data_IF_282158628924
#
_entry.id   IF_282158628924
#
_cell.length_a   1.000
_cell.length_b   1.000
_cell.length_c   1.000
_cell.angle_alpha   90.00
_cell.angle_beta   90.00
_cell.angle_gamma   90.00
#
_symmetry.space_group_name_H-M   'P 1'
#
loop_
_entity.id
_entity.type
_entity.pdbx_description
1 polymer ?
#
# COMPACT_ATOMS: atom_id res chain seq x y z
N UNK A 1 -11.04 11.02 -43.79
CA UNK A 1 -9.02 9.97 -43.89
C UNK A 1 -9.79 8.32 -43.73
N UNK A 2 -9.48 8.01 -44.57
CA UNK A 2 -9.64 6.40 -44.84
C UNK A 2 -8.37 5.93 -43.73
N UNK A 3 -9.17 5.67 -42.55
CA UNK A 3 -8.17 4.60 -41.42
C UNK A 3 -7.73 3.42 -42.14
N UNK A 4 -6.24 3.33 -42.00
CA UNK A 4 -5.49 2.12 -42.62
C UNK A 4 -6.11 0.71 -41.77
N UNK A 5 -6.60 -0.25 -42.56
CA UNK A 5 -7.07 -1.65 -42.25
C UNK A 5 -6.56 -2.47 -40.85
N UNK A 6 -5.16 -2.02 -41.13
CA UNK A 6 -4.16 -2.30 -40.26
C UNK A 6 -3.95 -1.63 -38.94
N UNK A 7 -4.96 -0.46 -38.37
CA UNK A 7 -5.08 -0.08 -36.89
C UNK A 7 -6.39 -1.24 -36.41
N UNK A 8 -7.20 -1.69 -37.27
CA UNK A 8 -8.22 -2.52 -36.10
C UNK A 8 -7.80 -4.14 -36.39
N UNK A 9 -6.48 -4.35 -36.57
CA UNK A 9 -6.67 -5.51 -36.65
C UNK A 9 -6.18 -6.04 -35.28
N UNK A 10 -6.71 -7.37 -34.66
CA UNK A 10 -6.35 -7.58 -33.21
C UNK A 10 -5.38 -7.63 -33.22
N UNK A 11 -5.20 -6.79 -31.83
CA UNK A 11 -3.65 -6.60 -31.28
C UNK A 11 -3.92 -7.03 -29.37
N UNK A 12 -2.49 -7.14 -28.83
CA UNK A 12 -2.39 -8.04 -27.86
C UNK A 12 -2.47 -6.88 -26.72
N UNK A 13 -2.16 -5.38 -27.20
CA UNK A 13 -1.62 -4.53 -26.07
C UNK A 13 -2.73 -3.01 -26.91
N UNK A 14 -2.77 -2.37 -25.75
CA UNK A 14 -2.68 -0.66 -26.35
C UNK A 14 -1.99 -0.10 -27.48
N UNK A 15 -0.53 0.17 -26.61
CA UNK A 15 0.48 0.10 -27.51
C UNK A 15 1.31 -1.07 -27.86
N UNK A 16 2.26 -1.48 -28.76
CA UNK A 16 2.98 -1.93 -28.57
C UNK A 16 4.73 -1.17 -27.66
N UNK A 17 5.42 -2.13 -26.46
CA UNK A 17 6.09 -1.83 -25.74
C UNK A 17 7.88 -1.87 -26.32
N UNK A 18 8.26 -0.53 -25.90
CA UNK A 18 9.14 -0.15 -26.28
C UNK A 18 10.08 -0.95 -25.23
N UNK A 19 11.45 -1.29 -26.07
CA UNK A 19 12.50 -2.40 -25.45
C UNK A 19 13.08 -1.55 -24.06
N UNK A 20 13.19 -0.12 -24.11
CA UNK A 20 13.43 0.62 -22.95
C UNK A 20 12.63 0.44 -21.36
N UNK A 21 11.67 -0.15 -21.60
CA UNK A 21 10.87 -0.77 -20.78
C UNK A 21 11.24 -2.59 -19.82
N UNK A 22 11.73 -2.83 -20.32
CA UNK A 22 12.35 -3.98 -19.99
C UNK A 22 13.86 -3.63 -19.34
N UNK A 23 14.70 -3.01 -19.92
CA UNK A 23 15.45 -2.23 -19.24
C UNK A 23 15.47 -1.25 -18.00
N UNK A 24 14.34 -0.44 -18.01
CA UNK A 24 13.62 0.14 -16.86
C UNK A 24 13.25 -0.64 -15.67
N UNK A 25 12.67 -1.91 -16.02
CA UNK A 25 12.95 -3.17 -15.15
C UNK A 25 13.72 -3.74 -14.36
N UNK A 26 14.64 -3.95 -15.86
CA UNK A 26 15.92 -4.71 -14.95
C UNK A 26 16.61 -3.61 -13.70
N UNK A 27 16.73 -2.61 -14.17
CA UNK A 27 17.56 -1.24 -13.34
C UNK A 27 16.36 -1.25 -11.86
N UNK A 28 15.04 -1.44 -12.02
CA UNK A 28 14.54 -1.44 -10.80
C UNK A 28 14.99 -2.67 -10.13
N UNK A 29 14.72 -3.90 -10.74
CA UNK A 29 15.41 -5.19 -9.86
C UNK A 29 17.17 -4.94 -9.56
N UNK A 30 17.83 -4.17 -9.69
CA UNK A 30 19.08 -4.10 -9.49
C UNK A 30 19.12 -3.07 -8.37
N UNK A 31 18.13 -2.09 -8.39
CA UNK A 31 17.85 -1.59 -7.32
C UNK A 31 17.31 -2.10 -6.00
N UNK A 32 16.50 -2.79 -6.33
CA UNK A 32 15.91 -3.66 -5.14
C UNK A 32 16.70 -4.11 -4.04
N UNK A 33 17.77 -5.58 -5.35
CA UNK A 33 18.86 -6.12 -4.69
C UNK A 33 19.80 -5.38 -4.08
N UNK A 34 20.41 -4.40 -4.64
CA UNK A 34 21.15 -3.22 -3.71
C UNK A 34 20.60 -2.83 -2.41
N UNK A 35 19.24 -2.68 -2.12
CA UNK A 35 18.09 -1.87 -1.12
C UNK A 35 18.43 -3.91 -0.36
N UNK A 36 17.86 -4.25 -0.76
CA UNK A 36 18.27 -5.50 0.39
C UNK A 36 19.72 -5.81 0.98
N UNK A 37 21.08 -5.71 -0.07
CA UNK A 37 22.04 -5.67 0.38
C UNK A 37 22.40 -4.79 1.37
N UNK A 38 21.39 -3.64 1.24
CA UNK A 38 22.34 -2.13 1.96
C UNK A 38 22.72 -1.41 1.49
N UNK A 39 23.42 -1.78 0.28
CA UNK A 39 23.97 -0.63 -0.38
C UNK A 39 23.24 0.39 -1.15
N UNK A 40 22.97 1.53 -0.13
CA UNK A 40 22.15 2.19 -0.65
C UNK A 40 22.49 3.50 -2.02
N UNK A 41 23.57 3.46 -2.52
CA UNK A 41 24.24 4.15 -3.17
C UNK A 41 24.18 3.65 -4.18
N UNK A 42 24.39 2.26 -4.76
CA UNK A 42 24.00 1.69 -5.96
C UNK A 42 22.95 1.39 -6.01
N UNK A 43 21.86 1.37 -4.85
CA UNK A 43 20.21 1.65 -5.42
C UNK A 43 19.94 2.87 -6.25
N UNK A 44 20.45 4.14 -5.53
CA UNK A 44 20.05 5.30 -5.91
C UNK A 44 20.76 5.29 -7.33
N UNK A 45 21.94 4.96 -7.76
CA UNK A 45 22.86 5.07 -9.08
C UNK A 45 21.55 4.06 -9.94
N UNK A 46 21.29 2.81 -9.55
CA UNK A 46 20.34 2.22 -10.29
C UNK A 46 18.41 3.01 -10.56
N UNK A 47 18.33 3.53 -9.42
CA UNK A 47 17.55 4.21 -9.36
C UNK A 47 17.07 5.43 -10.08
N UNK A 48 18.44 5.94 -10.12
CA UNK A 48 18.55 7.32 -11.34
C UNK A 48 18.70 7.04 -12.86
N UNK A 49 19.44 5.81 -13.01
CA UNK A 49 19.52 5.02 -14.38
C UNK A 49 18.27 4.45 -15.35
N UNK A 50 17.54 4.07 -14.13
CA UNK A 50 15.72 3.58 -14.41
C UNK A 50 14.87 5.13 -14.94
N UNK A 51 15.29 5.65 -14.45
CA UNK A 51 14.65 7.70 -14.78
C UNK A 51 14.87 7.73 -16.56
N UNK A 52 14.59 6.87 -17.07
CA UNK A 52 14.89 6.95 -18.70
C UNK A 52 14.10 7.61 -19.37
N UNK A 53 14.31 8.85 -20.12
CA UNK A 53 13.56 9.51 -21.19
C UNK A 53 12.80 9.03 -22.22
N UNK A 54 13.07 7.89 -22.68
CA UNK A 54 12.02 7.32 -23.52
C UNK A 54 11.08 6.45 -23.21
N UNK A 55 10.80 5.73 -22.02
CA UNK A 55 10.33 5.44 -21.00
C UNK A 55 8.97 6.64 -20.35
N UNK A 56 9.41 7.41 -20.02
CA UNK A 56 8.80 8.88 -19.80
C UNK A 56 7.89 8.97 -20.89
N UNK A 57 8.48 9.57 -22.10
CA UNK A 57 7.80 9.57 -23.72
C UNK A 57 7.11 9.02 -23.80
N UNK A 58 7.40 7.22 -23.90
CA UNK A 58 6.31 6.40 -24.03
C UNK A 58 4.91 6.32 -23.12
N UNK A 59 5.26 6.93 -21.60
CA UNK A 59 4.05 6.59 -20.91
C UNK A 59 3.57 8.07 -21.43
N UNK A 60 4.12 9.07 -21.35
CA UNK A 60 3.36 10.85 -21.86
C UNK A 60 2.56 10.82 -22.86
N UNK A 61 2.81 9.48 -24.17
CA UNK A 61 2.11 9.68 -25.19
C UNK A 61 1.14 9.25 -24.98
N UNK A 62 0.46 8.27 -23.83
CA UNK A 62 -0.17 7.65 -24.00
C UNK A 62 -0.90 8.03 -22.95
N UNK A 63 -0.62 8.97 -21.73
CA UNK A 63 -1.12 9.51 -20.34
C UNK A 63 -1.86 10.51 -20.73
N UNK A 64 -0.90 11.61 -21.58
CA UNK A 64 -1.14 12.86 -21.28
C UNK A 64 -2.03 13.21 -22.28
N UNK A 65 -1.40 14.48 -23.11
CA UNK A 65 -2.48 15.43 -24.17
C UNK A 65 -3.10 13.87 -25.47
N UNK A 66 -4.38 14.37 -25.46
CA UNK A 66 -5.11 13.43 -26.24
C UNK A 66 -4.23 13.18 -27.47
N UNK A 67 -3.87 12.09 -28.23
CA UNK A 67 -2.68 12.02 -29.03
C UNK A 67 -4.30 10.62 -29.96
N UNK A 68 -4.77 11.65 -31.41
CA UNK A 68 -5.91 11.53 -31.84
C UNK A 68 -5.09 10.05 -32.44
N UNK A 69 -3.93 9.42 -32.90
CA UNK A 69 -3.16 8.30 -33.68
C UNK A 69 -3.36 7.36 -32.98
N UNK A 70 -3.18 7.06 -31.82
CA UNK A 70 -2.83 6.43 -30.86
C UNK A 70 -4.69 5.80 -29.91
N UNK A 71 -5.15 6.92 -29.57
CA UNK A 71 -6.75 7.06 -28.57
C UNK A 71 -7.93 6.48 -29.84
N UNK A 72 -7.99 6.08 -31.26
CA UNK A 72 -8.67 6.02 -32.04
C UNK A 72 -9.94 4.81 -31.03
N UNK A 73 -10.89 4.53 -31.49
CA UNK A 73 -12.01 3.49 -31.26
C UNK A 73 -13.10 3.20 -32.22
N UNK A 74 -13.48 1.97 -32.74
CA UNK A 74 -14.37 1.82 -33.66
C UNK A 74 -15.61 1.99 -32.32
N UNK A 75 -16.66 2.26 -32.87
CA UNK A 75 -18.17 1.85 -32.48
C UNK A 75 -18.38 0.50 -32.57
N UNK A 76 -19.19 0.29 -30.92
CA UNK A 76 -19.41 -0.99 -30.84
C UNK A 76 -20.89 -1.06 -30.23
N UNK A 77 -21.62 -1.90 -30.35
CA UNK A 77 -23.20 -1.84 -29.43
C UNK A 77 -22.07 -1.89 -28.00
N UNK A 78 -22.71 -0.93 -27.17
CA UNK A 78 -22.88 -0.86 -25.57
C UNK A 78 -24.07 -0.98 -25.06
N UNK A 79 -23.83 -2.12 -23.83
CA UNK A 79 -24.86 -2.47 -22.76
C UNK A 79 -25.58 -0.65 -22.63
N UNK A 80 -27.31 -0.40 -22.93
CA UNK A 80 -27.72 0.17 -22.26
C UNK A 80 -28.51 0.36 -21.23
N UNK A 81 -28.91 -1.05 -20.60
CA UNK A 81 -29.68 -1.53 -19.37
C UNK A 81 -27.94 -2.20 -18.52
N UNK A 82 -27.43 -1.37 -17.55
CA UNK A 82 -26.08 -1.56 -17.01
C UNK A 82 -26.90 -2.18 -15.37
N UNK A 83 -26.02 -3.04 -15.06
CA UNK A 83 -26.65 -3.53 -13.57
C UNK A 83 -25.84 -2.49 -12.88
N UNK A 84 -26.10 -1.92 -11.50
CA UNK A 84 -24.89 -1.20 -10.37
C UNK A 84 -24.47 -2.60 -10.01
N UNK A 85 -23.06 -2.17 -10.24
CA UNK A 85 -22.14 -3.26 -9.52
C UNK A 85 -21.39 -2.47 -8.38
N UNK A 86 -21.58 -2.81 -6.92
CA UNK A 86 -20.84 -2.36 -5.86
C UNK A 86 -19.70 -2.37 -6.25
N UNK A 87 -19.02 -1.70 -5.50
CA UNK A 87 -17.41 -1.64 -5.08
C UNK A 87 -16.75 -1.77 -6.26
N UNK A 88 -16.57 -0.43 -6.68
CA UNK A 88 -15.51 -0.32 -8.12
C UNK A 88 -14.21 -0.61 -7.79
N UNK A 89 -13.48 0.02 -6.28
CA UNK A 89 -12.03 -0.74 -6.31
C UNK A 89 -11.98 -2.22 -5.43
N UNK A 90 -11.30 -2.61 -6.16
CA UNK A 90 -11.05 -3.74 -5.74
C UNK A 90 -10.56 -4.21 -4.36
N UNK A 91 -10.55 -4.94 -3.47
CA UNK A 91 -9.68 -5.06 -2.17
C UNK A 91 -8.69 -5.97 -2.18
N UNK A 92 -7.42 -4.74 -1.06
CA UNK A 92 -6.24 -5.07 -1.56
C UNK A 92 -5.86 -6.58 -1.33
N UNK A 93 -6.91 -7.80 -0.99
CA UNK A 93 -6.77 -8.97 -1.35
C UNK A 93 -6.83 -9.66 -2.41
N UNK A 94 -7.68 -9.22 -3.32
CA UNK A 94 -8.21 -9.21 -4.73
C UNK A 94 -7.25 -8.90 -5.58
N UNK A 95 -6.60 -7.56 -5.22
CA UNK A 95 -5.45 -7.31 -5.99
C UNK A 95 -4.07 -7.95 -5.94
N UNK A 96 -3.77 -8.11 -4.46
CA UNK A 96 -2.58 -9.12 -4.61
C UNK A 96 -2.92 -11.07 -5.05
N UNK A 97 -3.76 -11.19 -5.23
CA UNK A 97 -4.33 -12.44 -6.09
C UNK A 97 -4.15 -12.20 -7.73
N UNK A 98 -4.67 -10.97 -7.88
CA UNK A 98 -4.62 -11.03 -9.33
C UNK A 98 -3.11 -10.87 -9.69
N UNK A 99 -2.60 -9.94 -9.15
CA UNK A 99 -0.71 -9.52 -9.20
C UNK A 99 0.15 -11.00 -9.10
N UNK A 100 -0.12 -11.69 -8.33
CA UNK A 100 0.34 -13.15 -8.22
C UNK A 100 0.19 -14.03 -9.13
N UNK A 101 -1.84 -14.01 -9.40
CA UNK A 101 -2.16 -15.33 -10.71
C UNK A 101 -1.06 -14.76 -12.31
N UNK A 102 -1.32 -13.54 -12.20
CA UNK A 102 -0.49 -12.70 -13.10
C UNK A 102 0.93 -12.84 -13.67
N UNK A 103 1.25 -13.41 -12.59
CA UNK A 103 3.13 -13.05 -12.13
C UNK A 103 4.06 -11.70 -12.24
N UNK A 104 2.71 -10.72 -11.82
CA UNK A 104 3.19 -9.23 -11.57
C UNK A 104 4.29 -8.47 -13.10
N UNK A 105 2.81 -9.24 -14.31
CA UNK A 105 3.50 -8.88 -15.45
C UNK A 105 1.97 -8.02 -15.96
N UNK A 106 1.96 -7.47 -16.70
CA UNK A 106 1.01 -7.04 -18.00
C UNK A 106 0.25 -7.96 -18.99
N UNK A 107 -0.57 -8.26 -18.71
CA UNK A 107 -1.57 -8.86 -19.17
C UNK A 107 -2.15 -8.52 -20.44
N UNK A 108 -1.70 -7.28 -21.09
CA UNK A 108 -1.70 -6.79 -22.18
C UNK A 108 -0.73 -7.02 -23.17
N UNK A 109 0.46 -6.31 -22.60
CA UNK A 109 1.74 -6.29 -23.30
C UNK A 109 2.89 -6.81 -22.71
N UNK A 110 3.04 -7.64 -21.67
CA UNK A 110 3.75 -8.32 -21.11
C UNK A 110 4.83 -8.03 -20.53
N UNK A 111 5.09 -6.35 -19.72
CA UNK A 111 5.78 -5.65 -19.17
C UNK A 111 5.80 -6.21 -18.07
N UNK A 112 6.99 -6.37 -16.70
CA UNK A 112 7.12 -6.55 -15.68
C UNK A 112 6.18 -5.34 -15.08
N UNK A 113 5.32 -5.43 -14.24
CA UNK A 113 4.86 -4.20 -13.37
C UNK A 113 5.62 -4.48 -11.58
N UNK A 114 5.31 -3.04 -11.39
CA UNK A 114 5.73 -2.99 -9.99
C UNK A 114 4.97 -2.39 -8.90
N UNK A 115 4.51 -3.06 -7.75
CA UNK A 115 3.41 -3.30 -7.10
C UNK A 115 3.51 -1.50 -6.29
N UNK A 116 2.24 -1.07 -5.92
CA UNK A 116 2.22 0.19 -5.64
C UNK A 116 2.78 0.87 -4.29
N UNK A 117 2.99 -0.40 -3.48
CA UNK A 117 3.24 -0.59 -2.77
C UNK A 117 4.91 -0.81 -2.13
N UNK A 118 5.57 -1.52 -3.30
CA UNK A 118 7.17 -1.58 -3.66
C UNK A 118 7.86 -0.09 -4.29
N UNK A 119 6.64 0.45 -5.27
CA UNK A 119 6.81 1.83 -5.16
C UNK A 119 6.61 2.97 -3.99
N UNK A 120 5.64 2.71 -2.98
CA UNK A 120 5.60 3.84 -2.32
C UNK A 120 6.93 3.56 -1.62
N UNK A 121 7.70 2.51 -1.16
CA UNK A 121 8.66 2.25 -0.20
C UNK A 121 9.77 3.02 -0.63
N UNK A 122 9.98 2.55 -2.30
CA UNK A 122 11.50 3.24 -2.98
C UNK A 122 11.01 4.82 -3.23
N UNK A 123 10.24 5.39 -3.27
CA UNK A 123 9.62 6.71 -2.99
C UNK A 123 10.08 7.45 -2.08
N UNK A 124 10.18 6.97 -0.53
CA UNK A 124 9.34 7.03 0.66
C UNK A 124 11.34 6.71 1.00
N UNK A 125 11.74 5.87 0.45
CA UNK A 125 13.39 5.51 0.86
C UNK A 125 14.34 6.47 0.80
N UNK A 126 13.79 6.88 -1.22
CA UNK A 126 14.92 7.81 -1.59
C UNK A 126 14.44 9.16 -2.26
N UNK A 127 13.92 10.24 -1.09
CA UNK A 127 13.56 11.09 -1.56
C UNK A 127 14.65 12.23 -2.74
N UNK A 128 13.78 12.98 -3.72
CA UNK A 128 14.80 13.61 -4.61
C UNK A 128 15.87 12.73 -5.45
N UNK A 129 15.68 11.10 -5.83
CA UNK A 129 15.90 10.25 -6.30
C UNK A 129 14.82 9.66 -7.03
N UNK A 130 13.31 8.96 -6.48
CA UNK A 130 12.37 8.63 -6.82
C UNK A 130 10.99 9.79 -6.73
N UNK A 131 10.83 10.73 -7.85
CA UNK A 131 9.68 11.54 -7.72
C UNK A 131 8.49 10.46 -8.47
N UNK A 132 7.49 11.19 -7.22
CA UNK A 132 5.85 10.55 -7.55
C UNK A 132 5.40 11.88 -6.75
N UNK A 133 5.01 12.79 -7.41
CA UNK A 133 4.31 13.76 -6.85
C UNK A 133 3.56 14.76 -8.09
N UNK A 134 2.11 15.36 -7.51
CA UNK A 134 2.26 16.68 -8.57
C UNK A 134 1.68 16.17 -10.30
N UNK A 135 2.58 16.50 -10.67
CA UNK A 135 3.02 16.90 -12.30
C UNK A 135 3.30 15.55 -13.30
N UNK A 136 2.45 14.76 -13.91
CA UNK A 136 3.03 13.94 -14.80
C UNK A 136 4.79 14.06 -15.56
N UNK A 137 4.89 15.10 -15.41
CA UNK A 137 6.22 15.36 -16.41
C UNK A 137 7.08 15.43 -15.29
N UNK A 138 6.95 14.90 -14.11
CA UNK A 138 7.69 15.10 -13.34
C UNK A 138 8.24 14.09 -12.12
N UNK A 139 7.25 13.07 -12.65
CA UNK A 139 7.30 11.41 -12.19
C UNK A 139 8.29 10.90 -13.22
N UNK A 140 8.79 9.78 -12.04
CA UNK A 140 10.05 8.94 -12.17
C UNK A 140 9.89 7.86 -13.36
N UNK A 141 10.26 7.94 -14.80
CA UNK A 141 9.62 7.38 -15.90
C UNK A 141 9.20 6.04 -15.66
N UNK A 142 9.93 4.89 -14.73
CA UNK A 142 9.86 3.60 -15.00
C UNK A 142 8.59 3.41 -13.93
N UNK A 143 8.04 4.13 -13.03
CA UNK A 143 7.39 4.09 -12.11
C UNK A 143 6.09 4.40 -12.60
N UNK A 144 6.07 5.63 -13.53
CA UNK A 144 4.77 6.74 -14.51
C UNK A 144 4.37 4.87 -15.36
N UNK A 145 5.24 4.25 -15.69
CA UNK A 145 4.73 3.37 -16.88
C UNK A 145 4.70 2.32 -16.71
N UNK A 146 5.05 1.58 -15.37
CA UNK A 146 5.63 0.03 -14.94
C UNK A 146 4.56 -0.15 -13.51
N UNK A 147 3.93 1.06 -12.55
CA UNK A 147 2.89 1.04 -12.06
C UNK A 147 2.22 -0.34 -12.11
N UNK A 148 1.90 -0.86 -10.98
CA UNK A 148 1.05 -2.50 -11.26
C UNK A 148 -0.57 -1.61 -11.19
N UNK A 149 -1.76 -1.90 -11.76
CA UNK A 149 -3.44 -1.71 -11.85
C UNK A 149 -3.90 -2.87 -12.27
N UNK A 150 -4.95 -3.06 -10.98
CA UNK A 150 -5.85 -4.12 -11.38
C UNK A 150 -6.80 -3.49 -12.25
N UNK A 151 -7.10 -4.19 -13.52
CA UNK A 151 -7.81 -3.55 -14.50
C UNK A 151 -8.89 -4.29 -14.87
N UNK A 152 -10.35 -3.31 -14.89
CA UNK A 152 -11.66 -4.38 -15.36
C UNK A 152 -11.59 -4.55 -16.84
N UNK A 153 -11.30 -6.13 -17.08
CA UNK A 153 -11.26 -6.42 -18.50
C UNK A 153 -12.73 -6.07 -19.16
N UNK A 154 -13.72 -6.34 -18.57
CA UNK A 154 -15.18 -5.60 -18.98
C UNK A 154 -15.38 -4.50 -17.93
N UNK A 155 -15.19 -3.21 -18.39
CA UNK A 155 -15.11 -1.41 -17.21
C UNK A 155 -16.59 -1.62 -16.53
N UNK A 156 -15.84 -1.27 -15.16
CA UNK A 156 -17.30 -0.95 -14.19
C UNK A 156 -18.35 -0.48 -14.32
N UNK A 157 -18.00 0.55 -15.50
CA UNK A 157 -19.03 1.45 -15.97
C UNK A 157 -19.83 0.50 -16.85
N UNK A 158 -19.58 -0.28 -17.72
CA UNK A 158 -20.78 -1.19 -18.16
C UNK A 158 -20.95 -2.63 -17.38
N UNK A 159 -21.23 -2.50 -15.91
CA UNK A 159 -21.46 -3.80 -15.72
C UNK A 159 -20.17 -4.94 -14.81
N UNK A 160 -19.11 -4.51 -15.08
CA UNK A 160 -18.09 -5.45 -14.88
C UNK A 160 -17.62 -5.22 -13.28
N UNK A 161 -17.65 -6.29 -12.95
CA UNK A 161 -17.81 -6.75 -11.44
C UNK A 161 -15.90 -6.57 -10.67
N UNK A 162 -15.55 -6.60 -9.28
CA UNK A 162 -14.14 -6.51 -8.65
C UNK A 162 -13.66 -7.74 -8.57
N UNK A 163 -14.38 -8.67 -9.15
CA UNK A 163 -14.12 -10.05 -8.80
C UNK A 163 -12.71 -10.25 -9.44
N UNK A 164 -12.19 -11.58 -9.20
CA UNK A 164 -10.99 -11.61 -9.99
C UNK A 164 -10.86 -12.42 -11.22
N UNK A 165 -12.57 -13.11 -11.95
CA UNK A 165 -12.86 -13.04 -12.98
C UNK A 165 -12.41 -12.52 -14.62
N UNK A 166 -13.18 -10.85 -13.45
CA UNK A 166 -12.80 -9.73 -14.04
C UNK A 166 -11.83 -8.68 -14.25
N UNK A 167 -10.81 -9.49 -13.18
CA UNK A 167 -9.26 -8.42 -13.13
C UNK A 167 -7.93 -8.89 -13.76
N UNK A 168 -7.43 -8.33 -14.03
CA UNK A 168 -6.19 -8.60 -14.84
C UNK A 168 -5.23 -7.63 -14.66
N UNK A 169 -4.31 -7.80 -14.20
CA UNK A 169 -3.01 -7.41 -13.99
C UNK A 169 -2.16 -6.13 -15.18
N UNK A 170 -2.46 -5.34 -15.01
CA UNK A 170 -1.93 -4.47 -16.34
C UNK A 170 -1.07 -3.34 -15.68
N UNK A 171 -0.19 -2.91 -16.65
CA UNK A 171 0.90 -1.77 -16.38
C UNK A 171 0.04 -0.13 -16.57
N UNK A 172 0.68 0.87 -16.17
CA UNK A 172 -0.26 2.32 -16.04
C UNK A 172 -0.48 2.56 -17.27
N UNK A 173 0.38 2.66 -18.18
CA UNK A 173 0.39 2.73 -19.67
C UNK A 173 -1.13 2.17 -20.44
N UNK A 174 -1.27 0.70 -20.08
CA UNK A 174 -2.35 -0.35 -21.27
C UNK A 174 -3.92 -0.09 -20.15
N UNK A 175 -3.83 0.26 -18.88
CA UNK A 175 -4.89 0.96 -18.33
C UNK A 175 -5.33 1.88 -18.16
N UNK A 176 -4.48 2.87 -18.62
CA UNK A 176 -4.89 4.23 -19.09
C UNK A 176 -5.51 4.32 -20.65
N UNK A 177 -4.69 3.46 -21.78
CA UNK A 177 -4.66 3.73 -22.76
C UNK A 177 -6.24 3.03 -23.53
N UNK A 178 -5.90 1.38 -22.04
CA UNK A 178 -7.86 1.32 -22.43
C UNK A 178 -8.92 2.14 -21.33
N UNK A 179 -8.62 2.43 -20.57
CA UNK A 179 -9.31 3.59 -19.80
C UNK A 179 -11.17 2.60 -19.93
N UNK A 180 -12.05 3.06 -19.84
CA UNK A 180 -12.97 2.45 -19.95
C UNK A 180 -14.13 2.18 -20.99
N UNK A 181 -13.00 1.69 -21.69
CA UNK A 181 -13.53 0.93 -23.22
C UNK A 181 -13.52 -0.50 -23.58
N UNK A 182 -14.56 -1.04 -24.17
CA UNK A 182 -14.81 -2.53 -24.50
C UNK A 182 -13.72 -3.12 -25.28
N UNK A 183 -12.83 -3.68 -25.20
CA UNK A 183 -11.94 -4.59 -25.95
C UNK A 183 -11.91 -4.63 -27.49
N UNK A 184 -13.39 -5.10 -28.13
CA UNK A 184 -13.79 -4.44 -29.13
C UNK A 184 -13.49 -3.35 -29.90
N UNK A 185 -13.76 -1.94 -28.98
CA UNK A 185 -13.59 -0.46 -29.45
C UNK A 185 -12.18 -0.42 -29.83
N UNK A 186 -11.26 -0.85 -29.17
CA UNK A 186 -10.10 -0.89 -29.48
C UNK A 186 -8.84 -1.66 -30.04
N UNK A 187 -9.68 -2.89 -30.55
CA UNK A 187 -9.51 -4.03 -31.44
C UNK A 187 -8.33 -4.89 -30.06
N UNK A 188 -8.64 -4.80 -29.22
CA UNK A 188 -7.89 -5.36 -27.91
C UNK A 188 -8.40 -6.98 -27.81
N UNK A 189 -7.25 -8.10 -28.58
CA UNK A 189 -7.64 -9.14 -27.76
C UNK A 189 -7.64 -9.70 -26.50
N UNK A 190 -8.79 -10.41 -25.65
CA UNK A 190 -9.46 -10.75 -24.59
C UNK A 190 -7.59 -11.21 -23.63
N UNK A 191 -7.28 -10.34 -22.94
CA UNK A 191 -5.94 -11.06 -22.58
C UNK A 191 -6.27 -12.55 -21.27
N UNK A 192 -7.48 -12.73 -21.10
CA UNK A 192 -7.66 -13.70 -20.32
C UNK A 192 -7.77 -14.95 -21.32
N UNK A 193 -7.99 -14.70 -22.34
CA UNK A 193 -7.41 -15.86 -23.60
C UNK A 193 -6.30 -16.52 -23.21
N UNK A 194 -5.15 -15.96 -22.84
CA UNK A 194 -3.69 -16.18 -22.96
C UNK A 194 -3.12 -16.53 -21.51
N UNK A 195 -2.64 -17.68 -21.30
CA UNK A 195 -1.98 -18.06 -20.04
C UNK A 195 -0.73 -17.27 -19.34
N UNK A 196 -0.89 -16.81 -18.23
CA UNK A 196 -0.03 -16.00 -17.43
C UNK A 196 1.29 -15.88 -17.56
N UNK A 197 2.63 -15.12 -17.97
CA UNK A 197 3.78 -15.58 -17.85
C UNK A 197 4.42 -15.31 -16.44
N UNK A 198 4.92 -16.42 -16.31
CA UNK A 198 5.28 -16.60 -13.90
C UNK A 198 6.87 -16.62 -14.38
N UNK A 199 7.66 -16.11 -13.65
CA UNK A 199 9.17 -16.27 -13.90
C UNK A 199 9.23 -15.42 -12.40
N UNK A 200 10.90 -15.78 -11.83
CA UNK A 200 11.37 -15.15 -10.95
C UNK A 200 11.09 -13.71 -10.79
N UNK A 201 10.27 -12.96 -11.77
CA UNK A 201 9.53 -11.66 -11.20
C UNK A 201 8.73 -11.52 -10.11
N UNK A 202 8.69 -10.53 -9.25
CA UNK A 202 8.06 -10.55 -7.78
C UNK A 202 7.80 -9.12 -7.82
N UNK A 203 7.44 -8.19 -8.76
CA UNK A 203 7.16 -6.56 -8.64
C UNK A 203 7.60 -5.94 -7.45
N UNK A 204 8.57 -6.35 -7.05
CA UNK A 204 9.81 -6.13 -6.06
C UNK A 204 9.17 -6.06 -4.99
N UNK A 205 8.11 -6.99 -4.63
CA UNK A 205 7.34 -7.83 -3.27
C UNK A 205 8.54 -7.81 -2.47
N UNK A 206 9.31 -8.52 -2.60
CA UNK A 206 10.26 -8.83 -1.79
C UNK A 206 10.99 -7.45 -0.78
N UNK A 207 11.15 -6.33 -1.53
CA UNK A 207 11.48 -5.12 -0.35
C UNK A 207 10.64 -5.15 0.63
N UNK A 208 9.47 -5.47 0.49
CA UNK A 208 8.31 -5.30 1.51
C UNK A 208 8.45 -6.78 2.80
N UNK A 209 8.58 -7.50 2.02
CA UNK A 209 9.26 -8.85 3.15
C UNK A 209 10.44 -8.06 3.90
N UNK A 210 11.92 -7.82 3.06
CA UNK A 210 12.81 -7.70 3.74
C UNK A 210 12.37 -6.62 4.86
N UNK A 211 11.67 -5.36 4.64
CA UNK A 211 11.68 -4.72 5.72
C UNK A 211 10.62 -5.57 7.37
N UNK A 212 10.16 -6.75 6.93
CA UNK A 212 9.89 -8.01 8.02
C UNK A 212 10.86 -8.31 8.87
N UNK A 213 12.16 -8.85 8.07
CA UNK A 213 13.30 -9.46 8.59
C UNK A 213 14.03 -8.37 8.98
N UNK A 214 14.29 -7.04 8.64
CA UNK A 214 15.24 -5.86 9.33
C UNK A 214 14.57 -5.76 10.77
N UNK A 215 13.67 -5.79 11.06
CA UNK A 215 12.80 -5.64 12.13
C UNK A 215 13.47 -7.10 13.28
N UNK A 216 13.67 -7.96 12.82
CA UNK A 216 13.87 -9.37 13.32
C UNK A 216 15.60 -9.53 13.71
N UNK A 217 16.37 -9.31 12.55
CA UNK A 217 17.81 -9.24 12.69
C UNK A 217 18.30 -8.22 13.59
N UNK A 218 17.89 -7.81 13.37
CA UNK A 218 18.62 -6.25 14.71
C UNK A 218 18.78 -6.44 16.31
N UNK A 219 18.22 -7.79 16.72
CA UNK A 219 18.61 -8.49 17.69
C UNK A 219 19.15 -9.91 18.30
N UNK A 220 21.06 -9.45 17.70
CA UNK A 220 22.16 -10.58 18.27
C UNK A 220 23.14 -9.58 18.71
N UNK A 221 23.51 -10.54 20.01
CA UNK A 221 24.48 -9.81 20.79
C UNK A 221 25.34 -9.65 20.78
N UNK A 222 26.49 -7.93 19.86
CA UNK A 222 27.50 -8.38 20.67
C UNK A 222 27.81 -7.33 21.60
N UNK A 223 28.59 -7.62 22.29
CA UNK A 223 28.67 -6.88 23.45
C UNK A 223 29.60 -6.14 23.53
N UNK A 224 29.64 -4.90 23.73
CA UNK A 224 29.59 -3.55 24.14
C UNK A 224 28.43 -2.27 24.55
N UNK A 225 28.96 -1.91 25.67
CA UNK A 225 28.50 -0.68 26.12
C UNK A 225 26.89 0.01 25.09
N UNK A 226 25.74 0.02 25.43
CA UNK A 226 24.90 0.84 24.35
C UNK A 226 25.19 2.29 24.91
N UNK A 227 25.49 3.06 23.94
CA UNK A 227 25.24 4.72 23.55
C UNK A 227 23.77 3.94 23.11
N UNK A 228 22.78 5.13 23.50
CA UNK A 228 21.10 5.19 23.78
C UNK A 228 21.17 4.75 22.18
N UNK A 229 20.39 3.42 22.28
CA UNK A 229 20.01 2.79 20.46
C UNK A 229 18.56 4.05 20.27
N UNK A 230 19.03 4.45 18.94
CA UNK A 230 18.52 5.47 18.18
C UNK A 230 17.74 4.63 17.50
N UNK A 231 16.45 5.09 18.17
CA UNK A 231 14.90 3.80 17.11
C UNK A 231 14.96 3.96 15.73
N UNK A 232 14.71 2.86 15.10
CA UNK A 232 14.91 2.94 13.33
C UNK A 232 14.49 4.14 12.84
N UNK A 233 15.01 4.49 12.30
CA UNK A 233 14.70 6.35 11.62
C UNK A 233 13.31 6.16 11.08
N UNK A 234 12.39 6.84 11.42
CA UNK A 234 11.17 7.65 10.99
C UNK A 234 11.26 8.02 9.71
N UNK A 235 10.06 7.67 8.71
CA UNK A 235 9.98 8.57 7.46
C UNK A 235 10.50 10.23 7.70
N UNK A 236 11.15 10.90 6.39
CA UNK A 236 11.17 12.13 7.16
C UNK A 236 10.16 13.29 6.92
N UNK A 237 9.85 13.67 8.21
CA UNK A 237 8.84 14.24 8.73
C UNK A 237 8.28 13.91 9.96
N UNK A 238 8.73 13.15 10.16
CA UNK A 238 8.36 12.06 12.13
C UNK A 238 9.17 13.14 12.66
N UNK A 239 10.60 13.50 12.65
CA UNK A 239 11.36 14.31 13.83
C UNK A 239 10.27 15.50 14.26
N UNK A 240 9.45 16.11 13.47
CA UNK A 240 8.84 17.36 13.36
C UNK A 240 7.10 17.16 14.67
N UNK A 241 7.32 15.87 14.31
CA UNK A 241 5.72 15.21 14.91
C UNK A 241 6.42 15.16 16.22
N UNK A 242 7.52 13.84 16.35
CA UNK A 242 8.08 13.68 17.96
C UNK A 242 8.62 15.25 18.88
N UNK A 243 9.33 15.47 18.21
CA UNK A 243 9.49 17.07 18.52
C UNK A 243 8.72 17.80 19.33
N UNK A 244 7.47 17.52 18.62
CA UNK A 244 6.25 18.66 19.37
C UNK A 244 5.69 17.52 20.27
N UNK A 245 5.53 16.04 20.80
CA UNK A 245 5.28 15.64 22.24
C UNK A 245 6.39 16.12 22.67
N UNK A 246 7.85 15.81 22.46
CA UNK A 246 8.73 16.10 23.86
C UNK A 246 8.90 17.65 24.18
N UNK A 247 8.35 18.52 23.22
CA UNK A 247 7.81 19.79 23.62
C UNK A 247 7.29 19.91 24.54
N UNK A 248 6.40 19.19 24.74
CA UNK A 248 4.93 19.22 26.02
C UNK A 248 5.52 17.99 27.10
N UNK A 249 6.29 17.40 26.67
CA UNK A 249 6.94 16.44 27.70
C UNK A 249 8.20 15.92 27.06
N UNK A 250 9.29 16.50 27.68
CA UNK A 250 10.89 15.36 27.39
C UNK A 250 11.25 14.57 27.79
N UNK A 251 11.15 13.57 26.70
CA UNK A 251 11.01 12.34 26.37
C UNK A 251 10.08 11.77 26.16
N UNK A 252 8.95 12.38 26.03
CA UNK A 252 7.46 11.70 25.98
C UNK A 252 7.88 11.01 24.40
N UNK A 253 8.35 11.31 23.28
CA UNK A 253 8.72 10.42 22.64
C UNK A 253 9.49 9.28 22.44
N UNK A 254 10.85 9.08 23.24
CA UNK A 254 11.33 8.07 23.91
C UNK A 254 10.68 6.69 24.10
N UNK A 255 9.52 7.42 25.52
CA UNK A 255 8.70 6.33 25.90
C UNK A 255 7.80 5.78 24.93
N UNK A 256 7.38 6.58 25.05
CA UNK A 256 5.98 6.59 23.72
C UNK A 256 6.98 5.08 22.77
N UNK A 257 7.99 5.12 21.81
CA UNK A 257 8.64 4.46 21.36
C UNK A 257 9.23 3.36 21.93
N UNK A 258 9.82 3.08 22.92
CA UNK A 258 9.56 2.61 23.50
C UNK A 258 8.76 1.31 24.25
N UNK A 259 7.44 1.66 24.63
CA UNK A 259 6.08 0.91 24.71
C UNK A 259 5.57 0.28 23.53
N UNK A 260 5.85 0.91 21.96
CA UNK A 260 5.76 0.53 20.70
C UNK A 260 6.59 -0.71 21.01
N UNK A 261 8.04 -0.27 20.91
CA UNK A 261 8.79 -1.49 20.54
C UNK A 261 8.38 -3.00 21.41
N UNK A 262 8.14 -2.75 22.49
CA UNK A 262 7.61 -3.86 23.47
C UNK A 262 6.35 -4.70 22.86
N UNK A 263 5.43 -4.00 21.71
CA UNK A 263 4.41 -4.51 21.70
C UNK A 263 4.71 -5.06 19.84
N UNK A 264 5.56 -5.03 19.67
CA UNK A 264 6.33 -6.04 18.66
C UNK A 264 6.34 -7.32 18.14
N UNK A 265 6.32 -8.16 19.39
CA UNK A 265 6.51 -9.36 19.80
C UNK A 265 4.86 -9.85 19.20
N UNK A 266 3.46 -9.08 19.94
CA UNK A 266 2.30 -9.09 19.41
C UNK A 266 1.65 -9.09 18.55
N UNK A 267 2.47 -8.39 17.28
CA UNK A 267 2.33 -8.26 15.59
C UNK A 267 1.62 -6.55 15.60
N UNK A 268 2.00 -5.54 16.50
CA UNK A 268 1.84 -4.82 16.46
C UNK A 268 2.66 -4.03 15.62
N UNK A 269 2.17 -2.68 15.08
CA UNK A 269 2.97 -1.83 13.85
C UNK A 269 2.57 -0.96 13.94
N UNK A 270 3.26 0.69 13.47
CA UNK A 270 2.77 1.85 13.30
C UNK A 270 3.05 2.62 12.10
N UNK A 271 2.40 3.80 11.55
CA UNK A 271 2.92 4.74 10.73
C UNK A 271 2.16 6.01 11.32
N UNK A 272 3.37 6.62 11.05
CA UNK A 272 3.09 8.08 11.23
C UNK A 272 2.46 8.87 9.78
N UNK A 273 1.10 9.51 9.89
CA UNK A 273 1.25 10.60 9.07
C UNK A 273 0.62 12.08 9.81
N UNK A 274 -1.22 12.66 9.14
CA UNK A 274 -1.38 13.55 10.63
C UNK A 274 -1.40 12.75 12.43
N UNK A 275 -1.53 11.58 11.98
CA UNK A 275 -1.79 10.53 13.43
C UNK A 275 -0.73 9.77 13.43
N UNK A 276 -0.30 9.20 14.42
CA UNK A 276 0.38 8.03 15.05
C UNK A 276 -0.69 7.03 15.00
N UNK A 277 -0.22 6.24 13.95
CA UNK A 277 -1.97 5.03 13.74
C UNK A 277 -1.29 3.72 13.89
N UNK A 278 -1.52 3.26 14.91
CA UNK A 278 -1.07 1.62 15.21
C UNK A 278 -2.22 0.73 14.99
N UNK A 279 -1.42 -0.64 14.91
CA UNK A 279 -2.22 -1.83 14.03
C UNK A 279 -1.48 -2.77 14.51
N UNK A 280 -2.36 -3.60 14.67
CA UNK A 280 -2.33 -4.87 15.52
C UNK A 280 -2.52 -5.91 14.04
N UNK A 281 -1.20 -6.49 13.85
CA UNK A 281 -1.85 -8.02 12.49
C UNK A 281 -2.07 -9.45 13.39
N UNK A 282 -2.78 -9.74 12.58
CA UNK A 282 -3.49 -11.43 13.41
C UNK A 282 -3.40 -11.87 12.40
N UNK A 283 -2.54 -13.14 11.61
CA UNK A 283 -2.29 -13.85 10.53
C UNK A 283 -2.56 -13.17 9.42
N UNK A 284 -3.34 -12.90 8.62
CA UNK A 284 -3.52 -12.13 7.40
C UNK A 284 -4.61 -10.68 7.84
N UNK A 285 -5.31 -10.54 8.63
CA UNK A 285 -5.71 -9.52 9.50
C UNK A 285 -5.01 -8.11 9.99
N UNK A 286 -5.20 -6.99 9.24
CA UNK A 286 -4.79 -6.08 9.81
C UNK A 286 -5.38 -5.00 10.49
N UNK A 287 -5.44 -4.43 11.83
CA UNK A 287 -6.74 -3.87 12.47
C UNK A 287 -5.58 -2.75 13.07
N UNK A 288 -6.43 -1.65 12.89
CA UNK A 288 -6.02 -0.41 13.71
C UNK A 288 -6.84 -0.24 15.01
N UNK A 289 -6.14 -0.42 15.82
CA UNK A 289 -6.06 -0.63 17.44
C UNK A 289 -6.05 1.11 18.17
N UNK A 290 -5.47 2.09 17.57
CA UNK A 290 -5.04 3.36 18.02
C UNK A 290 -4.91 4.16 17.18
N UNK A 291 -4.91 5.68 17.27
CA UNK A 291 -4.87 6.95 16.60
C UNK A 291 -4.14 7.77 17.83
N UNK A 292 -2.51 8.03 17.36
CA UNK A 292 -2.33 9.89 18.83
C UNK A 292 -1.99 11.00 17.50
N UNK A 293 -3.07 12.23 18.10
CA UNK A 293 -2.97 13.14 17.52
C UNK A 293 -1.46 13.74 17.76
N UNK A 294 -0.74 15.27 17.19
CA UNK A 294 0.34 15.60 17.00
C UNK A 294 -0.13 16.41 18.38
N UNK A 295 -0.77 16.59 19.23
CA UNK A 295 -0.63 16.65 20.68
C UNK A 295 -1.05 15.90 21.20
N UNK A 296 -0.80 14.47 21.07
CA UNK A 296 -0.80 13.41 21.83
C UNK A 296 -1.89 13.21 22.63
N UNK A 297 -3.26 13.51 22.03
CA UNK A 297 -4.46 13.17 22.46
C UNK A 297 -4.61 11.54 21.91
N UNK A 298 -5.31 10.49 22.43
CA UNK A 298 -5.83 9.00 21.67
C UNK A 298 -6.90 8.79 21.56
N UNK A 299 -6.87 8.07 20.53
CA UNK A 299 -8.26 7.76 20.06
C UNK A 299 -7.94 5.91 20.28
N UNK A 300 -9.01 5.42 21.36
CA UNK A 300 -8.84 4.00 21.43
C UNK A 300 -10.49 3.37 20.83
N UNK A 301 -10.58 2.26 20.43
CA UNK A 301 -10.28 1.72 19.28
C UNK A 301 -10.30 3.21 18.70
N UNK A 302 -9.32 3.26 17.58
CA UNK A 302 -9.89 3.84 16.13
C UNK A 302 -11.06 3.42 15.15
N UNK A 303 -11.60 3.81 14.51
CA UNK A 303 -12.88 3.51 13.86
C UNK A 303 -12.58 1.96 12.73
N UNK A 304 -13.55 0.79 13.49
CA UNK A 304 -13.39 -0.31 13.20
C UNK A 304 -14.07 -0.90 12.41
N UNK A 305 -15.14 -0.64 11.75
CA UNK A 305 -16.40 -0.82 11.51
C UNK A 305 -16.88 -2.07 11.79
N UNK A 306 -17.10 -3.45 10.96
CA UNK A 306 -17.27 -4.49 11.24
C UNK A 306 -16.99 -5.33 12.39
N UNK A 307 -15.81 -4.99 12.74
CA UNK A 307 -15.25 -5.60 13.93
C UNK A 307 -15.17 -4.86 15.73
N UNK A 308 -16.17 -3.77 15.71
CA UNK A 308 -16.47 -3.30 16.53
C UNK A 308 -16.35 -4.12 18.00
N UNK A 309 -17.37 -5.25 17.95
CA UNK A 309 -17.76 -5.45 19.03
C UNK A 309 -16.29 -6.78 19.71
N UNK A 310 -15.56 -6.90 18.82
CA UNK A 310 -14.13 -7.26 19.27
C UNK A 310 -13.31 -6.26 19.67
N UNK A 311 -13.78 -5.54 20.35
CA UNK A 311 -13.26 -4.18 21.00
C UNK A 311 -13.66 -3.69 21.79
N UNK A 312 -14.64 -4.39 22.49
CA UNK A 312 -15.53 -3.61 23.73
C UNK A 312 -14.30 -4.33 24.99
N UNK A 313 -14.14 -5.49 24.76
CA UNK A 313 -13.11 -5.62 25.86
C UNK A 313 -11.68 -5.44 25.65
N UNK A 314 -11.16 -5.04 24.99
CA UNK A 314 -10.21 -3.83 24.61
C UNK A 314 -10.27 -2.79 25.52
N UNK A 315 -11.15 -2.44 25.02
CA UNK A 315 -11.80 -0.50 25.28
C UNK A 315 -12.18 -0.76 27.32
N UNK A 316 -12.85 -1.58 27.79
CA UNK A 316 -12.96 -1.68 28.67
C UNK A 316 -11.81 -2.37 29.82
N UNK A 317 -11.04 -3.05 29.41
CA UNK A 317 -9.60 -3.35 29.78
C UNK A 317 -8.75 -2.17 29.78
N UNK A 318 -8.44 -1.27 29.14
CA UNK A 318 -7.56 0.13 29.28
C UNK A 318 -8.59 0.95 30.43
N UNK A 319 -9.90 0.97 30.01
CA UNK A 319 -10.47 2.06 30.96
C UNK A 319 -10.31 1.79 32.59
N UNK A 320 -10.80 0.21 32.52
CA UNK A 320 -10.58 -0.08 34.26
C UNK A 320 -8.45 0.11 34.65
N UNK A 321 -8.26 0.25 33.86
CA UNK A 321 -6.65 0.51 34.38
C UNK A 321 -6.09 2.19 34.64
N UNK A 322 -7.18 2.76 33.99
CA UNK A 322 -7.10 4.29 34.55
C UNK A 322 -8.31 4.75 34.91
N UNK A 323 -7.82 5.60 36.20
CA UNK A 323 -8.39 6.79 37.23
C UNK A 323 -9.56 7.59 36.28
N UNK A 324 -11.15 7.37 36.67
CA UNK A 324 -12.09 8.15 35.87
C UNK A 324 -12.34 7.93 34.79
N UNK A 325 -11.87 6.83 33.59
CA UNK A 325 -11.91 6.39 32.53
C UNK A 325 -12.62 6.09 31.93
N UNK A 326 -13.32 6.14 31.27
CA UNK A 326 -14.84 5.77 30.92
C UNK A 326 -14.66 5.30 29.39
N UNK A 327 -15.53 4.26 29.48
CA UNK A 327 -15.55 3.73 27.88
C UNK A 327 -17.31 4.21 27.18
N UNK A 328 -17.13 4.79 25.83
CA UNK A 328 -18.74 5.44 25.46
C UNK A 328 -19.02 4.48 24.15
N UNK A 329 -19.80 4.03 24.20
CA UNK A 329 -20.31 3.57 22.80
C UNK A 329 -20.69 5.11 21.71
N UNK A 330 -20.36 4.46 20.45
CA UNK A 330 -20.35 5.07 19.20
C UNK A 330 -20.75 4.38 18.13
N UNK A 331 -21.60 4.41 17.11
CA UNK A 331 -22.05 3.44 16.30
C UNK A 331 -21.14 2.87 15.22
N UNK A 332 -19.96 3.35 15.30
CA UNK A 332 -19.07 2.89 14.74
C UNK A 332 -17.18 2.30 15.24
N UNK A 333 -17.47 2.77 16.55
CA UNK A 333 -16.62 2.21 17.79
C UNK A 333 -16.34 2.66 19.14
N UNK A 334 -15.70 2.18 19.80
CA UNK A 334 -15.75 2.34 21.34
C UNK A 334 -14.82 3.66 21.38
N UNK A 335 -15.02 4.44 22.35
CA UNK A 335 -14.07 5.55 22.86
C UNK A 335 -13.68 5.38 24.27
N UNK A 336 -12.40 5.37 24.72
CA UNK A 336 -12.11 5.57 25.49
C UNK A 336 -12.18 6.92 26.19
N UNK A 337 -12.47 7.73 26.90
CA UNK A 337 -12.71 9.04 27.57
C UNK A 337 -11.90 8.96 28.82
N UNK A 338 -10.94 10.29 29.16
CA UNK A 338 -10.57 10.14 30.75
C UNK A 338 -11.34 10.37 31.65
N UNK A 339 -12.11 11.59 31.55
CA UNK A 339 -13.48 11.81 32.39
C UNK A 339 -14.88 11.73 31.42
N UNK A 340 -15.62 10.86 30.51
CA UNK A 340 -16.72 11.01 30.61
C UNK A 340 -16.96 11.75 29.53
N UNK A 341 -16.14 12.60 28.96
CA UNK A 341 -16.10 13.95 27.91
C UNK A 341 -14.24 14.41 27.14
N UNK A 342 -13.10 14.14 27.85
CA UNK A 342 -11.75 14.55 27.63
C UNK A 342 -11.06 12.65 26.65
N UNK A 343 -10.61 13.42 25.86
CA UNK A 343 -9.75 11.75 25.02
C UNK A 343 -8.52 12.18 26.46
N UNK A 344 -8.30 10.43 26.15
CA UNK A 344 -7.22 9.60 26.80
C UNK A 344 -5.93 10.73 25.82
N UNK A 345 -4.93 11.45 26.90
CA UNK A 345 -3.66 11.24 26.37
C UNK A 345 -2.55 10.54 26.62
N UNK A 346 -1.40 10.64 25.40
CA UNK A 346 -0.41 9.51 25.09
C UNK A 346 0.39 9.23 26.49
N UNK A 347 0.58 9.96 27.47
CA UNK A 347 0.88 10.28 29.10
C UNK A 347 0.47 8.94 29.75
N UNK A 348 -1.31 9.10 29.60
CA UNK A 348 -1.87 7.98 30.29
C UNK A 348 -1.79 6.60 30.09
N UNK A 349 -1.61 6.30 28.63
CA UNK A 349 -1.29 4.85 27.81
C UNK A 349 0.31 4.73 28.39
N UNK A 350 1.20 5.54 28.73
CA UNK A 350 2.32 4.91 29.11
C UNK A 350 2.23 4.91 30.97
N UNK A 351 1.66 5.26 31.37
CA UNK A 351 0.89 4.61 33.18
C UNK A 351 0.50 3.60 32.76
N UNK A 352 0.21 2.91 31.70
CA UNK A 352 -0.85 1.30 32.02
C UNK A 352 -0.09 0.49 30.76
N UNK A 353 1.57 1.25 30.61
CA UNK A 353 1.78 0.02 29.78
C UNK A 353 1.98 -1.55 29.55
N UNK A 354 2.12 -2.32 30.84
CA UNK A 354 1.83 -3.35 31.20
C UNK A 354 0.40 -4.06 30.83
N UNK A 355 -0.40 -3.41 31.16
CA UNK A 355 -1.95 -3.70 31.01
C UNK A 355 -2.30 -3.94 29.22
N UNK A 356 -1.56 -2.48 28.95
CA UNK A 356 -1.65 -2.15 26.86
C UNK A 356 -1.54 -3.36 26.51
N UNK A 357 0.01 -4.00 26.65
CA UNK A 357 0.08 -4.95 26.22
C UNK A 357 -0.44 -6.46 26.15
N UNK A 358 -0.79 -6.79 27.57
CA UNK A 358 -1.65 -7.58 28.00
C UNK A 358 -2.87 -7.82 27.15
N UNK A 359 -3.64 -6.42 26.92
CA UNK A 359 -4.74 -6.51 26.17
C UNK A 359 -4.41 -6.38 24.89
N UNK A 360 -3.68 -6.06 23.86
CA UNK A 360 -3.54 -6.22 23.28
C UNK A 360 -3.05 -7.87 22.86
N UNK A 361 -2.46 -8.53 23.60
CA UNK A 361 -2.52 -10.01 23.22
C UNK A 361 -3.70 -10.90 23.41
N UNK A 362 -4.47 -10.18 24.38
CA UNK A 362 -5.90 -10.94 24.57
C UNK A 362 -6.64 -10.38 23.50
N UNK A 363 -6.59 -9.62 22.52
CA UNK A 363 -7.14 -8.40 21.89
C UNK A 363 -7.03 -9.95 20.15
N UNK A 364 -5.79 -10.06 20.12
CA UNK A 364 -4.94 -11.17 19.26
C UNK A 364 -5.59 -12.24 19.11
N UNK A 365 -5.52 -12.87 20.67
CA UNK A 365 -6.24 -14.36 20.47
C UNK A 365 -7.95 -14.64 20.35
N UNK A 366 -8.15 -12.68 20.81
CA UNK A 366 -9.79 -13.34 20.70
C UNK A 366 -10.16 -13.47 19.21
N UNK A 367 -9.44 -12.63 17.96
CA UNK A 367 -9.55 -12.47 16.74
C UNK A 367 -9.05 -13.73 15.58
N UNK A 368 -8.05 -14.00 16.30
CA UNK A 368 -7.40 -15.66 16.27
C UNK A 368 -8.93 -16.80 16.07
N UNK A 369 -9.61 -16.86 17.60
CA UNK A 369 -10.30 -17.91 18.05
C UNK A 369 -11.72 -17.88 17.15
N UNK A 370 -11.94 -16.39 16.57
CA UNK A 370 -13.15 -16.33 15.66
C UNK A 370 -13.06 -16.65 14.43
N UNK A 371 -12.18 -16.53 13.91
CA UNK A 371 -11.45 -17.55 12.59
C UNK A 371 -11.92 -18.58 12.57
N UNK A 372 -11.77 -19.85 13.73
CA UNK A 372 -11.43 -21.03 13.95
C UNK A 372 -13.21 -21.68 14.07
N UNK A 373 -13.74 -20.83 14.53
CA UNK A 373 -14.81 -21.19 14.31
C UNK A 373 -15.91 -20.74 13.25
N UNK A 374 -15.26 -20.50 12.38
CA UNK A 374 -16.11 -19.77 11.08
C UNK A 374 -15.36 -20.86 9.55
N UNK A 375 -14.72 -21.39 10.08
CA UNK A 375 -13.95 -23.13 9.05
C UNK A 375 -14.99 -24.36 9.32
#
# INVERSE_FOLDING_TARGET
>A
MEHSADFWAPRACFLPPISDLAVAADLLDEAANAVLAGDHDRAREKLRAGDIPAVHAFAARIMGAWDTDIHRRRPVDRPTDVPKVPDRKPSGSIEAEVFARDGWRCRYCGVRVVLPKARKFLVDTFPGVVCWSGKDKDLHAAFYALSAVADHVVPHTLGGGSGPDNLVTTCQCCNYGKGDRLLGELGLIDPRTRPPVVDAWDGLGRLLSGLKVKAIVADAPRGMRPAAARPPAAPLGDDAWFAELDRMDPGLSGHLLTLLSDCLPHGVSWTLKDYLIIRLTVGQVIIQICGIARGGEVVIPWSIGKQKDHFRGFAETIASALPEAQVQESPKQWIVTKDGTNRLHVRDLLKISPVLQDAIGSLAARISSTRDSKQ
#
